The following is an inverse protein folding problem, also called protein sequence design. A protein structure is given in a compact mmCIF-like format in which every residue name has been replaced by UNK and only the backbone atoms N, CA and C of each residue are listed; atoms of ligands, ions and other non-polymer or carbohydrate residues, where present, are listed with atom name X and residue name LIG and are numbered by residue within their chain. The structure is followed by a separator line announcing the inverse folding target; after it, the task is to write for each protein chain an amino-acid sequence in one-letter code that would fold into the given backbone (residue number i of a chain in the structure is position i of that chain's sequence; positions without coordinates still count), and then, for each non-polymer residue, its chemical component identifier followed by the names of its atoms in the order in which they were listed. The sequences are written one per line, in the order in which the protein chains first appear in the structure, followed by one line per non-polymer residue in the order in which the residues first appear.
data_IF_406374562098
#
_entry.id   IF_406374562098
#
_cell.length_a   1.000
_cell.length_b   1.000
_cell.length_c   1.000
_cell.angle_alpha   90.00
_cell.angle_beta   90.00
_cell.angle_gamma   90.00
#
_symmetry.space_group_name_H-M   'P 1'
#
loop_
_entity.id
_entity.type
_entity.pdbx_description
1 polymer ?
#
# COMPACT_ATOMS: atom_id res chain seq x y z
N UNK A 1 23.06 -36.50 -16.15
CA UNK A 1 24.21 -35.87 -15.30
C UNK A 1 23.36 -34.19 -14.83
N UNK A 2 23.69 -33.92 -13.87
CA UNK A 2 22.64 -32.81 -13.11
C UNK A 2 24.08 -31.98 -12.46
N UNK A 3 24.09 -30.86 -13.39
CA UNK A 3 24.85 -29.77 -13.48
C UNK A 3 24.75 -29.05 -12.47
N UNK A 4 25.14 -29.39 -10.72
CA UNK A 4 25.37 -29.04 -9.87
C UNK A 4 26.10 -27.37 -9.87
N UNK A 5 25.47 -26.28 -9.91
CA UNK A 5 25.55 -24.87 -10.08
C UNK A 5 25.88 -24.41 -8.76
N UNK A 6 27.51 -24.36 -8.38
CA UNK A 6 27.69 -24.29 -6.90
C UNK A 6 27.81 -23.04 -7.09
N UNK A 7 27.15 -21.72 -6.44
CA UNK A 7 27.15 -20.63 -6.50
C UNK A 7 28.33 -20.53 -5.17
N UNK A 8 29.93 -20.82 -5.01
CA UNK A 8 30.56 -19.93 -4.03
C UNK A 8 30.53 -18.62 -4.14
N UNK A 9 29.54 -17.68 -3.74
CA UNK A 9 29.51 -16.33 -3.68
C UNK A 9 29.48 -15.97 -2.38
N UNK A 10 30.73 -15.11 -1.36
CA UNK A 10 30.74 -14.49 -0.59
C UNK A 10 31.34 -13.45 -1.47
N UNK A 11 30.61 -12.29 -1.65
CA UNK A 11 31.40 -11.04 -2.20
C UNK A 11 32.07 -10.36 -0.76
N UNK A 12 33.00 -9.30 -1.39
CA UNK A 12 33.65 -8.98 -0.30
C UNK A 12 33.05 -6.93 -0.02
N UNK A 13 31.48 -7.44 -0.87
CA UNK A 13 30.38 -6.00 -0.23
C UNK A 13 29.38 -6.24 1.14
N UNK A 14 29.68 -7.63 1.38
CA UNK A 14 29.14 -8.32 2.75
C UNK A 14 27.26 -8.35 2.06
N UNK A 15 26.87 -8.24 1.02
CA UNK A 15 26.13 -8.79 0.17
C UNK A 15 25.87 -10.08 0.26
N UNK A 16 24.55 -10.88 0.84
CA UNK A 16 24.17 -12.30 0.96
C UNK A 16 23.27 -12.59 -0.50
N UNK A 17 23.87 -12.42 -1.09
CA UNK A 17 23.59 -12.71 -2.96
C UNK A 17 22.25 -14.43 -2.54
N UNK A 18 22.77 -15.00 -2.24
CA UNK A 18 21.21 -16.22 -2.09
C UNK A 18 20.02 -15.33 -1.28
N UNK A 19 20.17 -15.02 -0.37
CA UNK A 19 19.18 -13.39 0.60
C UNK A 19 18.68 -12.48 -0.36
N UNK A 20 19.68 -11.88 -1.38
CA UNK A 20 19.41 -11.08 -2.29
C UNK A 20 18.16 -12.01 -3.80
N UNK A 21 18.51 -13.10 -3.90
CA UNK A 21 18.24 -13.61 -5.05
C UNK A 21 16.66 -14.27 -5.13
N UNK A 22 16.60 -14.61 -3.28
CA UNK A 22 15.44 -14.74 -2.94
C UNK A 22 14.27 -13.52 -3.01
N UNK A 23 15.01 -12.30 -2.56
CA UNK A 23 14.29 -11.21 -2.60
C UNK A 23 13.76 -10.93 -3.77
N UNK A 24 14.63 -11.13 -4.87
CA UNK A 24 14.32 -10.36 -6.36
C UNK A 24 13.27 -11.47 -6.41
N UNK A 25 13.22 -12.43 -5.88
CA UNK A 25 12.07 -13.48 -6.53
C UNK A 25 10.69 -12.90 -5.82
N UNK A 26 10.77 -12.30 -4.46
CA UNK A 26 10.02 -11.57 -3.74
C UNK A 26 9.01 -10.04 -4.59
N UNK A 27 10.52 -9.94 -5.18
CA UNK A 27 9.63 -8.19 -5.85
C UNK A 27 9.08 -8.56 -7.26
N UNK A 28 9.65 -9.92 -7.78
CA UNK A 28 9.21 -10.07 -9.27
C UNK A 28 7.93 -10.63 -9.26
N UNK A 29 7.14 -10.87 -8.47
CA UNK A 29 5.78 -12.15 -8.04
C UNK A 29 4.52 -11.64 -8.41
N UNK A 30 4.26 -10.31 -8.61
CA UNK A 30 3.04 -9.99 -8.89
C UNK A 30 2.35 -10.45 -10.30
N UNK A 31 3.35 -11.43 -11.19
CA UNK A 31 3.12 -12.10 -11.87
C UNK A 31 4.30 -13.01 -12.26
N UNK A 32 4.06 -14.38 -11.56
CA UNK A 32 5.25 -15.61 -12.43
C UNK A 32 4.58 -15.46 -13.52
N UNK A 33 4.81 -15.49 -14.56
CA UNK A 33 4.92 -16.11 -16.07
C UNK A 33 5.70 -17.21 -15.93
N UNK A 34 5.17 -18.53 -15.31
CA UNK A 34 6.25 -19.70 -16.42
C UNK A 34 5.89 -20.27 -17.38
N UNK A 35 6.61 -20.03 -18.30
CA UNK A 35 6.85 -20.79 -19.92
C UNK A 35 6.92 -22.32 -20.00
N UNK A 36 6.27 -23.33 -19.66
CA UNK A 36 5.72 -24.36 -19.87
C UNK A 36 5.52 -24.61 -21.27
N UNK A 37 6.13 -25.53 -21.92
CA UNK A 37 5.92 -25.25 -23.41
C UNK A 37 4.93 -24.13 -24.40
N UNK A 38 5.32 -23.08 -23.97
CA UNK A 38 4.91 -21.97 -24.86
C UNK A 38 3.44 -21.68 -24.55
N UNK A 39 3.24 -21.42 -23.42
CA UNK A 39 1.74 -21.32 -22.79
C UNK A 39 2.12 -20.52 -21.00
N UNK A 40 1.51 -19.32 -21.32
CA UNK A 40 1.51 -18.64 -19.98
C UNK A 40 0.74 -18.99 -19.01
N UNK A 41 1.37 -20.02 -17.99
CA UNK A 41 0.27 -20.12 -16.94
C UNK A 41 0.79 -19.36 -15.43
N UNK A 42 -0.61 -19.31 -14.93
CA UNK A 42 -0.60 -18.15 -13.56
C UNK A 42 -1.20 -19.29 -12.76
N UNK A 43 -0.51 -20.19 -12.97
CA UNK A 43 -0.37 -21.22 -11.67
C UNK A 43 -0.17 -20.78 -9.96
N UNK A 44 0.93 -19.84 -9.92
CA UNK A 44 1.29 -19.10 -8.95
C UNK A 44 0.02 -18.71 -8.07
N UNK A 45 -1.03 -18.27 -7.98
CA UNK A 45 -1.81 -17.48 -7.75
C UNK A 45 -2.73 -18.44 -7.11
N UNK A 46 -3.03 -19.76 -7.99
CA UNK A 46 -4.50 -20.63 -7.17
C UNK A 46 -3.70 -21.33 -6.10
N UNK A 47 -2.16 -21.66 -6.00
CA UNK A 47 -1.27 -22.81 -5.36
C UNK A 47 -1.27 -21.78 -4.02
N UNK A 48 -0.58 -20.47 -3.87
CA UNK A 48 -0.60 -19.44 -2.96
C UNK A 48 -1.60 -19.00 -2.27
N UNK A 49 -3.23 -19.30 -2.45
CA UNK A 49 -4.47 -19.53 -1.74
C UNK A 49 -5.17 -20.67 -1.60
N UNK A 50 -4.84 -21.77 -1.86
CA UNK A 50 -5.00 -23.32 -1.66
C UNK A 50 -4.25 -24.17 -0.76
N UNK A 51 -2.81 -23.23 -0.01
CA UNK A 51 -2.03 -24.28 0.73
C UNK A 51 -1.97 -23.55 2.33
N UNK A 52 -2.73 -24.43 2.84
CA UNK A 52 -2.14 -24.51 4.57
C UNK A 52 -0.53 -23.37 4.65
N UNK A 53 -1.09 -21.94 5.53
CA UNK A 53 0.24 -21.25 5.92
C UNK A 53 1.38 -21.76 6.32
N UNK A 54 2.18 -22.33 6.11
CA UNK A 54 3.74 -22.34 6.91
C UNK A 54 3.84 -21.13 7.86
N UNK A 55 4.60 -21.78 9.04
CA UNK A 55 4.28 -21.02 10.29
C UNK A 55 5.20 -19.23 10.42
N UNK A 56 5.55 -19.31 9.34
CA UNK A 56 6.39 -17.64 8.76
C UNK A 56 5.16 -16.97 7.93
N UNK A 57 4.39 -17.76 7.23
CA UNK A 57 3.16 -17.13 6.30
C UNK A 57 2.26 -15.78 6.98
N UNK A 58 2.21 -15.00 6.29
CA UNK A 58 1.14 -14.19 6.94
C UNK A 58 0.50 -13.25 5.92
N UNK A 59 -0.66 -12.80 6.06
CA UNK A 59 -1.69 -11.67 5.08
C UNK A 59 -2.34 -10.43 5.67
N UNK A 60 -2.24 -9.81 4.90
CA UNK A 60 -2.46 -8.13 4.75
C UNK A 60 -3.24 -7.84 4.21
N UNK A 61 -4.58 -7.00 4.79
CA UNK A 61 -5.34 -5.73 3.44
C UNK A 61 -4.66 -4.57 3.21
N UNK A 62 -4.51 -3.81 2.34
CA UNK A 62 -4.78 -2.47 2.30
C UNK A 62 -6.34 -2.04 1.92
N UNK A 63 -7.02 -0.96 1.96
CA UNK A 63 -7.59 -0.04 1.76
C UNK A 63 -6.98 1.19 1.74
N UNK A 64 -7.67 2.32 1.24
CA UNK A 64 -7.44 3.50 0.99
C UNK A 64 -8.83 4.43 0.47
N UNK A 65 -8.70 5.67 0.65
CA UNK A 65 -9.73 6.38 0.47
C UNK A 65 -11.12 6.31 0.88
N UNK A 66 -11.29 6.31 1.98
CA UNK A 66 -12.54 6.13 2.32
C UNK A 66 -13.68 7.16 2.89
N UNK A 67 -12.69 8.16 2.46
CA UNK A 67 -13.19 10.20 2.55
C UNK A 67 -14.63 10.00 3.60
N UNK A 68 -14.79 9.50 4.46
CA UNK A 68 -15.91 9.71 5.47
C UNK A 68 -16.12 10.68 5.61
N UNK A 69 -17.24 11.13 5.39
CA UNK A 69 -18.26 12.68 4.89
C UNK A 69 -18.50 13.11 3.72
N UNK A 70 -17.82 12.63 2.53
CA UNK A 70 -18.08 12.62 1.75
C UNK A 70 -19.83 12.15 1.36
N UNK A 71 -20.48 13.15 -0.03
CA UNK A 71 -21.43 12.60 0.11
C UNK A 71 -22.57 13.71 -1.46
N UNK A 72 -21.51 13.55 -2.01
CA UNK A 72 -21.71 13.65 -3.41
C UNK A 72 -21.87 13.26 -4.99
N UNK A 73 -22.47 13.48 -6.12
CA UNK A 73 -22.82 12.65 -7.29
C UNK A 73 -22.06 11.36 -7.25
N UNK A 74 -20.45 11.26 -7.10
CA UNK A 74 -20.10 10.56 -7.31
C UNK A 74 -20.23 9.14 -6.53
N UNK A 75 -20.27 9.40 -5.33
CA UNK A 75 -20.97 8.60 -4.38
C UNK A 75 -21.72 9.43 -3.13
N UNK A 76 -23.13 8.92 -2.95
CA UNK A 76 -24.06 9.33 -1.84
C UNK A 76 -24.29 8.98 -0.62
N UNK A 77 -23.62 7.83 -0.63
CA UNK A 77 -22.96 6.97 0.75
C UNK A 77 -21.98 6.41 0.80
N UNK A 78 -20.37 6.97 1.35
CA UNK A 78 -19.38 5.90 1.44
C UNK A 78 -19.56 5.57 2.40
N UNK A 79 -20.00 6.18 3.50
CA UNK A 79 -19.97 4.93 4.70
C UNK A 79 -20.78 3.60 4.42
N UNK A 80 -21.83 3.53 3.30
CA UNK A 80 -22.42 2.23 3.18
C UNK A 80 -21.18 1.27 2.50
N UNK A 81 -20.98 2.17 1.24
CA UNK A 81 -19.14 1.11 0.94
C UNK A 81 -17.86 1.12 1.43
N UNK A 82 -17.84 1.90 2.64
CA UNK A 82 -16.38 1.52 3.17
C UNK A 82 -17.11 -0.04 4.20
N UNK A 83 -18.48 0.01 4.73
CA UNK A 83 -18.62 -1.46 5.70
C UNK A 83 -18.72 -1.98 4.60
N UNK A 84 -19.10 -1.94 3.53
CA UNK A 84 -19.31 -3.57 2.70
C UNK A 84 -17.93 -3.54 2.17
N UNK A 85 -16.90 -2.67 2.50
CA UNK A 85 -15.17 -2.94 2.03
C UNK A 85 -14.68 -4.16 3.38
N UNK A 86 -14.92 -3.54 4.60
CA UNK A 86 -14.75 -4.01 5.74
C UNK A 86 -15.60 -5.53 5.84
N UNK A 87 -16.57 -5.43 5.47
CA UNK A 87 -17.43 -6.80 5.30
C UNK A 87 -16.73 -7.72 4.51
N UNK A 88 -16.55 -7.40 3.83
CA UNK A 88 -15.91 -8.35 2.47
C UNK A 88 -14.37 -8.59 2.92
N UNK A 89 -13.73 -7.83 3.77
CA UNK A 89 -12.13 -8.26 4.46
C UNK A 89 -12.90 -9.56 6.03
N UNK A 90 -14.01 -9.82 5.63
CA UNK A 90 -13.96 -10.36 7.43
C UNK A 90 -14.43 -11.68 6.60
N UNK A 91 -15.11 -11.58 5.55
CA UNK A 91 -15.25 -12.44 4.67
C UNK A 91 -14.26 -13.30 3.77
N UNK A 92 -13.02 -13.08 3.88
CA UNK A 92 -11.58 -13.55 3.14
C UNK A 92 -11.72 -14.76 3.49
N UNK A 93 -11.09 -16.01 2.83
CA UNK A 93 -10.57 -16.97 3.36
C UNK A 93 -9.89 -17.13 4.46
N UNK A 94 -8.84 -16.48 4.58
CA UNK A 94 -8.10 -16.13 6.02
C UNK A 94 -8.33 -14.99 6.37
N UNK A 95 -8.58 -14.56 7.56
CA UNK A 95 -8.80 -13.48 8.27
C UNK A 95 -7.08 -12.87 8.20
N UNK A 96 -7.11 -11.51 7.81
CA UNK A 96 -5.93 -11.09 7.77
C UNK A 96 -5.09 -10.82 9.10
N UNK A 97 -4.18 -11.23 9.24
CA UNK A 97 -2.70 -10.84 10.53
C UNK A 97 -2.90 -9.27 10.96
N UNK A 98 -3.24 -7.90 9.68
CA UNK A 98 -4.05 -6.83 9.95
C UNK A 98 -4.45 -6.42 8.44
N UNK A 99 -4.26 -4.78 9.02
CA UNK A 99 -4.50 -4.05 8.00
C UNK A 99 -4.09 -2.63 8.23
N UNK A 100 -3.96 -2.45 6.84
CA UNK A 100 -3.30 -1.04 6.31
C UNK A 100 -4.06 -0.05 5.96
N UNK A 101 -4.33 1.41 6.25
CA UNK A 101 -5.15 2.37 5.52
C UNK A 101 -3.80 2.97 5.22
N UNK A 102 -4.08 3.57 3.79
CA UNK A 102 -3.24 4.43 3.02
C UNK A 102 -3.40 5.55 2.88
N UNK A 103 -4.39 6.24 3.71
CA UNK A 103 -4.65 8.07 4.02
C UNK A 103 -6.41 7.94 3.23
N UNK A 104 -6.63 9.25 3.43
CA UNK A 104 -8.01 9.83 3.13
C UNK A 104 -9.28 9.08 4.04
N UNK A 105 -8.67 8.71 5.31
CA UNK A 105 -9.91 8.27 6.17
C UNK A 105 -10.98 9.05 6.15
N UNK A 106 -10.84 10.71 6.12
CA UNK A 106 -12.05 11.60 6.47
C UNK A 106 -12.20 12.16 4.89
N UNK A 107 -13.10 12.82 4.75
CA UNK A 107 -13.73 14.24 4.08
C UNK A 107 -12.63 15.34 4.43
N UNK A 108 -13.53 15.85 5.26
CA UNK A 108 -12.75 17.06 5.75
C UNK A 108 -12.37 17.31 8.05
N UNK A 109 -11.88 16.27 7.58
CA UNK A 109 -11.08 15.76 9.27
C UNK A 109 -11.82 16.24 10.58
N UNK A 110 -13.39 15.86 10.00
CA UNK A 110 -14.21 16.25 11.36
C UNK A 110 -14.43 15.42 12.39
N UNK A 111 -14.75 15.48 14.06
CA UNK A 111 -14.77 14.55 14.75
C UNK A 111 -15.07 13.29 14.27
N UNK A 112 -16.82 13.92 14.01
CA UNK A 112 -17.71 12.58 13.75
C UNK A 112 -17.42 11.27 12.37
N UNK A 113 -16.29 12.12 11.43
CA UNK A 113 -15.97 11.33 10.34
C UNK A 113 -14.97 10.70 10.70
N UNK A 114 -13.99 10.60 12.10
CA UNK A 114 -12.95 10.19 12.26
C UNK A 114 -13.63 9.04 13.47
N UNK A 115 -14.67 9.45 14.41
CA UNK A 115 -15.42 8.82 14.74
C UNK A 115 -16.08 7.29 13.94
N UNK A 116 -16.91 7.80 12.73
CA UNK A 116 -17.43 6.96 12.33
C UNK A 116 -16.30 6.01 11.64
N UNK A 117 -15.08 6.46 11.15
CA UNK A 117 -13.95 5.58 11.08
C UNK A 117 -14.13 4.10 11.75
N UNK A 118 -13.22 4.90 12.73
CA UNK A 118 -13.33 4.14 14.12
C UNK A 118 -14.26 2.80 13.87
N UNK A 119 -15.30 3.59 14.40
CA UNK A 119 -16.24 2.44 14.85
C UNK A 119 -17.22 1.29 13.37
N UNK A 120 -16.65 1.70 11.95
CA UNK A 120 -16.88 0.97 11.03
C UNK A 120 -15.78 -0.17 11.35
N UNK A 121 -14.13 -0.09 11.61
CA UNK A 121 -13.45 -0.41 11.91
C UNK A 121 -13.78 -1.82 12.67
N UNK A 122 -13.94 -1.12 14.20
CA UNK A 122 -14.50 -1.93 15.18
C UNK A 122 -15.40 -3.25 14.87
N UNK A 123 -17.05 -2.33 14.66
CA UNK A 123 -17.89 -3.55 14.21
C UNK A 123 -17.55 -4.34 12.92
N UNK A 124 -16.16 -4.02 11.98
CA UNK A 124 -15.74 -5.01 11.16
C UNK A 124 -14.98 -5.99 11.96
N UNK A 125 -14.62 -6.01 13.40
CA UNK A 125 -14.00 -7.12 13.99
C UNK A 125 -12.54 -6.93 13.38
N UNK A 126 -11.58 -5.59 13.00
CA UNK A 126 -10.59 -5.92 12.45
C UNK A 126 -9.51 -5.56 13.72
N UNK A 127 -8.71 -6.48 14.11
CA UNK A 127 -8.05 -6.18 15.54
C UNK A 127 -6.42 -5.40 15.52
N UNK A 128 -5.99 -5.09 14.17
CA UNK A 128 -5.15 -4.05 14.17
C UNK A 128 -4.84 -3.42 12.61
N UNK A 129 -5.02 -2.19 13.13
CA UNK A 129 -4.87 -1.22 10.89
C UNK A 129 -3.66 -0.02 11.66
N UNK A 130 -2.75 -0.36 10.53
CA UNK A 130 -1.77 0.43 11.10
C UNK A 130 -2.16 1.49 9.75
N UNK A 131 -1.85 2.85 9.73
CA UNK A 131 -2.48 4.01 9.25
C UNK A 131 -1.88 5.24 8.87
N UNK A 132 -1.45 5.69 7.75
CA UNK A 132 -0.85 7.20 7.40
C UNK A 132 -1.74 7.98 7.12
N UNK A 133 -2.07 9.20 7.35
CA UNK A 133 -2.79 10.76 6.51
C UNK A 133 -2.84 10.42 4.90
N UNK A 134 -4.12 11.31 4.66
CA UNK A 134 -3.99 11.65 3.62
C UNK A 134 -4.42 13.02 3.68
N UNK A 135 -4.28 14.06 2.48
CA UNK A 135 -4.67 15.04 2.85
C UNK A 135 -6.38 15.55 3.31
N UNK A 136 -7.07 15.12 3.52
CA UNK A 136 -8.11 15.16 4.00
C UNK A 136 -7.95 15.12 5.43
N UNK A 137 -7.16 13.92 5.70
CA UNK A 137 -7.39 13.98 6.93
C UNK A 137 -6.78 15.07 8.11
N UNK A 138 -5.74 15.85 7.68
CA UNK A 138 -5.21 16.95 8.04
C UNK A 138 -6.04 18.31 7.86
N UNK A 139 -6.94 18.90 7.20
CA UNK A 139 -7.55 19.77 7.24
C UNK A 139 -7.83 20.71 8.37
N UNK A 140 -8.12 21.74 8.11
CA UNK A 140 -8.51 22.52 9.75
C UNK A 140 -7.64 22.65 10.63
N UNK A 141 -6.68 21.54 11.04
CA UNK A 141 -6.18 21.68 12.75
C UNK A 141 -4.72 21.32 11.92
N UNK A 142 -4.76 21.40 10.70
CA UNK A 142 -3.20 20.65 10.30
C UNK A 142 -2.20 19.19 10.71
N UNK A 143 -3.87 18.28 11.05
CA UNK A 143 -3.43 16.99 11.46
C UNK A 143 -3.80 16.97 12.63
N UNK A 144 -4.02 17.55 13.56
CA UNK A 144 -3.68 17.26 15.20
C UNK A 144 -4.86 16.71 15.75
N UNK A 145 -6.30 16.02 15.17
CA UNK A 145 -7.16 15.55 15.77
C UNK A 145 -6.99 13.97 15.01
N UNK A 146 -5.84 14.20 13.78
CA UNK A 146 -5.54 13.06 13.06
C UNK A 146 -4.26 12.42 14.17
N UNK A 147 -3.41 13.11 14.50
CA UNK A 147 -2.45 12.55 15.08
C UNK A 147 -2.68 12.28 16.81
N UNK A 148 -3.77 12.88 17.68
CA UNK A 148 -4.29 12.44 18.41
C UNK A 148 -5.19 10.89 18.60
N UNK A 149 -5.64 10.46 17.61
CA UNK A 149 -6.21 9.59 17.36
C UNK A 149 -5.29 8.39 17.09
N UNK A 150 -4.76 8.60 15.83
CA UNK A 150 -3.49 7.91 15.80
C UNK A 150 -2.11 7.75 15.32
N UNK A 151 -1.74 8.95 15.85
CA UNK A 151 -0.10 9.06 16.41
C UNK A 151 0.59 8.44 17.19
N UNK A 152 0.26 7.73 18.02
CA UNK A 152 0.32 6.58 18.83
C UNK A 152 1.60 5.85 18.84
N UNK A 153 2.58 6.36 19.09
CA UNK A 153 3.80 5.74 18.77
C UNK A 153 4.56 5.99 17.53
N UNK A 154 3.96 7.35 16.93
CA UNK A 154 4.91 7.59 15.39
C UNK A 154 5.48 8.71 16.08
N UNK A 155 6.45 8.97 15.03
CA UNK A 155 7.20 10.21 15.17
C UNK A 155 6.77 11.77 14.32
N UNK A 156 7.82 12.74 14.74
CA UNK A 156 6.97 13.91 13.61
C UNK A 156 5.40 14.29 13.58
N UNK A 157 5.55 14.05 12.12
CA UNK A 157 4.12 14.23 11.64
C UNK A 157 2.92 13.00 11.54
N UNK A 158 3.34 12.21 11.68
CA UNK A 158 2.93 10.64 11.86
C UNK A 158 3.84 9.51 11.44
N UNK A 159 5.03 9.82 11.12
CA UNK A 159 5.47 8.38 10.48
C UNK A 159 6.43 7.55 11.06
N UNK A 160 6.36 6.51 10.78
CA UNK A 160 6.96 5.09 11.69
C UNK A 160 7.70 4.25 11.24
N UNK A 161 8.07 2.80 11.66
CA UNK A 161 8.44 1.67 11.12
C UNK A 161 7.79 0.61 12.02
N UNK A 162 7.51 -1.26 11.39
CA UNK A 162 7.80 -1.88 12.40
C UNK A 162 8.03 -3.27 12.17
N UNK A 163 8.01 -4.40 12.71
CA UNK A 163 8.90 -5.52 11.81
C UNK A 163 7.79 -6.30 11.94
N UNK A 164 7.20 -7.45 11.21
CA UNK A 164 6.24 -8.53 11.38
C UNK A 164 6.48 -9.41 10.50
N UNK A 165 6.93 -10.60 10.81
CA UNK A 165 7.27 -11.77 10.19
C UNK A 165 8.32 -11.94 9.45
N UNK A 166 9.67 -11.00 9.57
CA UNK A 166 10.53 -10.82 8.95
C UNK A 166 10.59 -10.24 7.67
N UNK A 167 9.47 -9.09 7.52
CA UNK A 167 9.46 -7.84 6.93
C UNK A 167 9.55 -6.27 7.87
N UNK A 168 10.14 -5.92 7.03
CA UNK A 168 10.29 -4.56 7.67
C UNK A 168 9.14 -3.47 6.97
N UNK A 169 8.21 -3.03 7.43
CA UNK A 169 7.58 -1.95 7.53
C UNK A 169 7.53 -0.85 7.82
N UNK A 170 6.92 0.45 6.57
CA UNK A 170 7.24 1.49 6.96
C UNK A 170 6.38 2.76 6.68
N UNK A 171 5.69 3.74 7.34
CA UNK A 171 4.91 4.49 7.01
C UNK A 171 5.36 5.56 6.76
N UNK A 172 5.00 6.07 5.69
CA UNK A 172 5.74 7.39 5.41
C UNK A 172 4.60 8.51 5.17
N UNK A 173 4.90 9.83 5.55
CA UNK A 173 3.92 10.47 5.49
C UNK A 173 4.47 11.58 4.55
N UNK A 174 3.12 12.15 3.49
CA UNK A 174 3.86 12.96 2.49
C UNK A 174 2.92 13.67 2.34
N UNK A 175 1.96 14.37 3.16
CA UNK A 175 0.69 15.05 2.71
C UNK A 175 0.89 16.43 3.74
N UNK A 176 1.76 16.93 4.82
CA UNK A 176 1.80 18.10 5.72
C UNK A 176 2.76 19.10 4.63
N UNK A 177 3.47 18.79 3.32
CA UNK A 177 3.29 19.40 2.46
C UNK A 177 3.42 19.45 1.47
N UNK A 178 3.38 20.43 0.42
CA UNK A 178 2.54 20.62 -1.23
C UNK A 178 3.74 21.38 -1.67
N UNK A 179 4.15 20.68 -3.16
CA UNK A 179 4.90 21.59 -4.23
C UNK A 179 3.51 22.57 -5.02
N UNK A 180 3.79 23.19 -5.78
CA UNK A 180 3.26 24.38 -6.77
C UNK A 180 2.21 23.81 -7.12
N UNK A 181 2.68 22.19 -7.96
CA UNK A 181 1.47 21.48 -8.61
C UNK A 181 0.81 20.93 -8.17
N UNK A 182 0.45 20.73 -6.28
CA UNK A 182 -0.15 20.15 -5.66
C UNK A 182 0.49 18.58 -5.21
N UNK A 183 1.72 18.46 -5.37
CA UNK A 183 2.69 17.25 -5.51
C UNK A 183 3.16 16.53 -3.49
N UNK A 184 3.05 15.69 -2.93
CA UNK A 184 3.64 15.62 -1.98
C UNK A 184 5.11 15.93 -1.23
N UNK A 185 5.42 15.86 -0.05
CA UNK A 185 6.45 15.76 0.47
C UNK A 185 6.85 15.69 1.58
N UNK A 186 7.94 14.55 1.74
CA UNK A 186 8.28 13.81 3.08
C UNK A 186 8.99 15.21 3.87
N UNK A 187 10.12 15.78 3.27
CA UNK A 187 10.62 16.41 4.33
C UNK A 187 11.86 15.90 4.59
N UNK A 188 13.28 16.65 5.25
CA UNK A 188 14.34 16.87 5.27
C UNK A 188 14.07 15.84 6.53
N UNK A 189 13.29 15.73 7.52
CA UNK A 189 13.72 15.49 8.63
C UNK A 189 13.03 13.96 8.68
N UNK A 190 11.79 13.68 7.92
CA UNK A 190 11.44 12.17 7.91
C UNK A 190 12.38 11.73 6.90
N UNK A 191 12.72 12.19 6.13
CA UNK A 191 14.32 11.62 4.82
C UNK A 191 15.44 11.50 5.99
N UNK A 192 15.89 11.92 6.96
CA UNK A 192 16.82 11.92 8.22
C UNK A 192 16.55 10.26 9.18
N UNK A 193 14.99 11.02 8.98
CA UNK A 193 15.04 9.39 10.08
C UNK A 193 14.73 7.90 9.59
N UNK A 194 14.15 8.36 7.97
CA UNK A 194 14.33 7.05 7.38
C UNK A 194 15.23 6.38 6.78
N UNK A 195 16.36 7.04 6.63
CA UNK A 195 18.01 6.61 6.70
C UNK A 195 18.24 6.31 7.70
N UNK A 196 18.05 6.61 8.91
CA UNK A 196 18.45 6.11 9.93
C UNK A 196 17.75 4.96 10.65
N UNK A 197 16.38 4.43 10.62
CA UNK A 197 15.79 3.69 10.50
C UNK A 197 16.17 2.38 9.59
N UNK A 198 16.72 2.61 7.97
CA UNK A 198 17.30 1.65 7.69
C UNK A 198 18.63 1.05 8.13
N UNK A 199 19.43 1.95 8.54
CA UNK A 199 20.61 1.79 8.89
C UNK A 199 20.85 0.67 9.37
N UNK A 200 19.95 -0.05 10.22
CA UNK A 200 19.89 -1.51 11.33
C UNK A 200 19.01 -2.40 10.36
N UNK A 201 18.87 -2.50 8.98
CA UNK A 201 17.83 -3.52 8.48
C UNK A 201 19.04 -4.46 7.76
N UNK A 202 18.89 -5.40 7.71
CA UNK A 202 19.68 -6.31 6.65
C UNK A 202 19.18 -5.87 5.23
N UNK A 203 20.16 -5.66 4.32
CA UNK A 203 19.84 -5.69 2.52
C UNK A 203 18.69 -6.45 1.99
N UNK A 204 18.91 -7.76 3.14
CA UNK A 204 18.47 -8.70 2.60
C UNK A 204 16.81 -9.09 3.28
N UNK A 205 16.30 -8.10 4.00
CA UNK A 205 15.08 -8.06 4.43
C UNK A 205 14.28 -7.43 3.54
N UNK A 206 13.01 -8.02 3.11
CA UNK A 206 12.17 -7.30 2.51
C UNK A 206 11.07 -6.20 3.40
N UNK A 207 11.21 -5.08 2.39
CA UNK A 207 10.76 -3.65 2.89
C UNK A 207 9.03 -3.27 2.30
N UNK A 208 8.72 -2.93 3.24
CA UNK A 208 7.15 -2.54 2.56
C UNK A 208 7.02 -1.05 3.23
N UNK A 209 7.25 0.07 2.26
CA UNK A 209 6.80 1.16 2.06
C UNK A 209 5.46 1.74 1.70
N UNK A 210 4.74 2.19 2.90
CA UNK A 210 3.04 2.70 2.38
C UNK A 210 2.71 3.78 2.62
N UNK A 211 2.21 4.97 1.74
CA UNK A 211 2.02 6.44 1.66
C UNK A 211 1.00 6.93 1.08
N UNK A 212 0.19 8.25 1.44
CA UNK A 212 -0.67 8.23 0.36
C UNK A 212 -0.58 8.60 -0.25
N UNK A 213 0.41 9.69 -1.03
CA UNK A 213 0.24 10.40 -2.66
C UNK A 213 1.77 9.29 -2.71
N UNK A 214 1.55 8.85 -4.06
CA UNK A 214 2.48 7.81 -4.76
C UNK A 214 3.94 8.23 -4.64
N UNK A 215 5.14 7.64 -4.21
CA UNK A 215 6.31 8.36 -4.33
C UNK A 215 7.04 8.12 -5.09
N UNK A 216 6.59 7.76 -6.49
CA UNK A 216 6.81 8.18 -8.10
C UNK A 216 5.97 9.16 -8.03
N UNK A 217 6.00 9.91 -9.23
CA UNK A 217 5.47 10.79 -10.38
C UNK A 217 4.77 9.48 -11.15
N UNK A 218 3.26 10.43 -10.93
CA UNK A 218 2.14 9.16 -12.07
C UNK A 218 1.14 10.41 -12.90
N UNK A 219 1.53 11.18 -11.93
CA UNK A 219 0.87 12.63 -12.61
C UNK A 219 1.38 13.79 -12.42
N UNK A 220 2.28 14.74 -12.57
CA UNK A 220 2.69 16.35 -11.82
C UNK A 220 1.46 16.59 -12.01
N UNK A 221 0.64 16.92 -13.49
CA UNK A 221 -0.29 17.90 -13.44
C UNK A 221 -1.62 18.02 -12.48
N UNK A 222 -1.88 16.97 -12.06
CA UNK A 222 -2.58 16.75 -10.85
C UNK A 222 -2.20 16.29 -9.88
N UNK A 223 -1.24 16.72 -8.92
CA UNK A 223 -0.29 16.16 -8.23
C UNK A 223 0.04 15.23 -7.55
N UNK A 224 -0.19 13.87 -8.28
CA UNK A 224 0.03 12.97 -8.30
C UNK A 224 1.26 12.02 -8.61
N UNK A 225 2.11 12.60 -6.65
CA UNK A 225 3.17 12.32 -7.22
C UNK A 225 3.76 12.78 -6.08
N UNK A 226 5.18 12.48 -5.42
CA UNK A 226 5.75 13.05 -4.34
C UNK A 226 7.19 13.79 -4.64
N UNK A 227 7.27 15.09 -4.62
CA UNK A 227 8.44 16.44 -5.14
C UNK A 227 9.83 15.50 -4.73
N UNK A 228 10.04 14.81 -3.12
CA UNK A 228 11.42 14.83 -3.00
C UNK A 228 11.14 12.99 -2.33
N UNK A 229 10.32 12.11 -3.32
CA UNK A 229 9.96 11.04 -3.31
C UNK A 229 11.57 10.09 -3.77
N UNK A 230 12.33 10.68 -4.72
CA UNK A 230 13.21 9.76 -5.30
C UNK A 230 14.38 9.58 -4.07
N UNK A 231 14.23 11.00 -3.24
CA UNK A 231 15.47 10.61 -2.25
C UNK A 231 15.03 9.58 -1.42
N UNK A 232 13.70 9.24 -1.10
CA UNK A 232 13.28 7.89 0.44
C UNK A 232 13.61 6.48 -0.99
N UNK A 233 13.14 6.82 -2.18
CA UNK A 233 13.40 5.31 -3.21
C UNK A 233 14.78 5.41 -3.16
N UNK A 234 15.68 5.87 -3.17
CA UNK A 234 17.12 6.21 -3.19
C UNK A 234 17.95 5.36 -2.21
N UNK A 235 17.15 5.50 -1.12
CA UNK A 235 17.44 4.93 0.30
C UNK A 235 17.45 3.24 0.34
N UNK A 236 16.31 3.16 -0.44
CA UNK A 236 15.77 1.95 -0.88
C UNK A 236 16.63 0.85 -1.91
N UNK A 237 16.84 1.38 -2.91
CA UNK A 237 17.74 0.71 -3.87
C UNK A 237 18.97 -0.20 -2.93
N UNK A 238 19.20 -0.58 -2.28
CA UNK A 238 20.44 -0.94 -1.56
C UNK A 238 19.61 -3.03 -0.91
N UNK A 239 18.40 -2.92 -0.81
CA UNK A 239 17.50 -3.84 -0.49
C UNK A 239 17.08 -4.86 -1.85
N UNK A 240 17.29 -6.10 -1.46
CA UNK A 240 17.04 -7.28 -2.15
C UNK A 240 15.47 -7.46 -2.97
N UNK A 241 14.46 -6.64 -2.14
CA UNK A 241 12.87 -6.23 -3.02
C UNK A 241 12.35 -5.41 -1.74
N UNK A 242 11.77 -4.50 -2.38
CA UNK A 242 10.62 -3.25 -1.94
C UNK A 242 9.46 -3.10 -2.69
N UNK A 243 8.46 -3.42 -1.72
CA UNK A 243 7.01 -2.78 -2.44
C UNK A 243 6.67 -1.78 -1.80
N UNK A 244 6.22 -0.67 -2.33
CA UNK A 244 5.54 0.53 -2.07
C UNK A 244 4.22 0.62 -2.18
N UNK A 245 3.27 0.61 -1.23
CA UNK A 245 2.21 0.76 -1.41
C UNK A 245 1.09 2.19 -1.47
N UNK A 246 0.66 2.87 -2.41
CA UNK A 246 -0.16 3.90 -2.42
C UNK A 246 -1.70 4.47 -2.45
N UNK A 247 -2.35 5.18 -1.79
CA UNK A 247 -3.48 5.21 -2.35
C UNK A 247 -3.61 6.96 -3.40
N UNK A 248 -4.19 7.87 -3.01
CA UNK A 248 -4.70 8.92 -3.80
C UNK A 248 -5.69 9.30 -4.54
N UNK A 249 -4.94 8.17 -5.92
CA UNK A 249 -5.26 8.47 -7.19
C UNK A 249 -6.94 7.29 -7.45
N UNK A 250 -6.74 6.74 -7.00
CA UNK A 250 -8.17 5.73 -6.74
C UNK A 250 -8.17 4.69 -7.86
N UNK A 251 -7.33 4.20 -8.13
CA UNK A 251 -6.72 3.69 -9.20
C UNK A 251 -5.83 2.60 -9.20
N UNK A 252 -6.10 1.51 -9.48
CA UNK A 252 -4.88 0.42 -9.43
C UNK A 252 -3.88 0.92 -10.87
N UNK A 253 -2.60 1.48 -10.17
CA UNK A 253 -1.67 1.28 -11.08
C UNK A 253 -0.26 0.49 -10.61
N UNK A 254 0.06 0.02 -11.70
CA UNK A 254 1.04 -0.71 -11.35
C UNK A 254 2.85 -0.55 -11.99
N UNK A 255 3.87 -0.28 -11.33
CA UNK A 255 5.08 -0.36 -11.57
C UNK A 255 6.06 -0.89 -11.39
N UNK A 256 7.39 -1.65 -11.59
CA UNK A 256 8.49 -2.38 -11.28
C UNK A 256 9.18 -1.52 -12.01
N UNK A 257 10.43 -1.15 -11.25
CA UNK A 257 11.75 -0.71 -11.08
C UNK A 257 13.08 -1.03 -10.44
N UNK A 258 13.48 -2.19 -11.25
CA UNK A 258 14.28 -2.79 -10.39
C UNK A 258 14.02 -3.97 -9.56
N UNK A 259 14.68 -3.27 -8.30
CA UNK A 259 14.18 -3.82 -7.42
C UNK A 259 12.64 -3.74 -6.44
N UNK A 260 12.34 -3.02 -7.13
CA UNK A 260 10.91 -1.87 -6.03
C UNK A 260 9.63 -2.18 -7.19
N UNK A 261 8.66 -2.69 -6.76
CA UNK A 261 7.24 -2.64 -7.13
C UNK A 261 6.69 -1.87 -5.99
N UNK A 262 5.59 -1.11 -6.89
CA UNK A 262 4.77 0.08 -6.45
C UNK A 262 3.37 -0.54 -7.14
N UNK A 263 2.44 -0.07 -6.30
CA UNK A 263 1.15 -0.55 -6.45
C UNK A 263 0.16 0.84 -6.07
N UNK A 264 -0.95 1.20 -6.22
CA UNK A 264 -1.68 1.81 -5.75
C UNK A 264 -2.93 1.59 -5.54
N UNK A 265 -3.61 1.39 -4.84
CA UNK A 265 -5.34 1.22 -4.08
C UNK A 265 -6.15 1.76 -4.99
N UNK A 266 -7.40 1.07 -5.18
CA UNK A 266 -8.75 1.25 -5.14
C UNK A 266 -9.08 2.22 -3.94
N UNK A 267 -9.82 3.03 -4.26
CA UNK A 267 -10.80 4.11 -3.11
C UNK A 267 -11.52 3.62 -2.64
N UNK A 268 -12.36 2.81 -1.30
CA UNK A 268 -13.35 2.47 -1.00
C UNK A 268 -14.72 3.49 -1.20
N UNK A 269 -14.42 4.88 -1.83
CA UNK A 269 -15.37 5.82 -1.60
C UNK A 269 -15.79 5.81 -3.09
N UNK A 270 -14.89 6.39 -3.74
CA UNK A 270 -15.33 6.80 -5.40
C UNK A 270 -13.95 6.89 -6.39
N UNK A 271 -14.32 6.53 -7.79
CA UNK A 271 -13.18 6.54 -8.42
C UNK A 271 -12.58 7.86 -8.77
N UNK A 272 -11.41 8.03 -9.68
CA UNK A 272 -11.01 9.09 -10.53
C UNK A 272 -10.72 8.99 -11.45
N UNK A 273 -10.89 9.66 -12.92
CA UNK A 273 -10.30 9.46 -14.04
C UNK A 273 -8.86 9.39 -14.39
N UNK A 274 -8.51 8.22 -15.24
CA UNK A 274 -7.14 8.19 -15.66
C UNK A 274 -6.44 9.34 -15.94
N UNK A 275 -5.27 9.52 -15.50
CA UNK A 275 -4.53 10.36 -16.34
C UNK A 275 -4.77 11.28 -17.12
N UNK A 276 -4.87 12.15 -17.09
CA UNK A 276 -5.38 12.88 -18.74
C UNK A 276 -6.60 13.19 -19.67
N UNK A 277 -7.27 12.12 -18.69
CA UNK A 277 -8.61 12.19 -19.79
C UNK A 277 -9.46 12.96 -18.98
N UNK A 278 -9.57 13.77 -17.94
CA UNK A 278 -10.32 14.70 -17.39
C UNK A 278 -9.22 16.48 -17.28
N UNK A 279 -10.12 17.00 -16.77
CA UNK A 279 -9.29 18.99 -16.93
C UNK A 279 -8.74 18.49 -15.60
N UNK A 280 -9.21 17.91 -14.46
CA UNK A 280 -8.06 17.46 -13.20
C UNK A 280 -8.44 16.32 -12.67
N UNK A 281 -7.87 16.01 -11.57
CA UNK A 281 -8.34 14.45 -10.44
C UNK A 281 -9.39 15.05 -9.94
N UNK A 282 -9.92 14.13 -9.49
CA UNK A 282 -11.21 14.38 -8.27
C UNK A 282 -12.52 13.11 -8.80
N UNK A 283 -13.58 13.58 -7.58
CA UNK A 283 -13.96 12.23 -8.09
C UNK A 283 -15.17 12.26 -8.70
N UNK A 284 -14.60 10.93 -10.03
CA UNK A 284 -15.71 10.70 -10.92
C UNK A 284 -17.15 10.12 -10.93
N UNK A 285 -18.08 10.55 -11.51
CA UNK A 285 -19.37 10.07 -11.53
C UNK A 285 -19.58 8.75 -12.87
N UNK A 286 -20.39 8.01 -12.11
CA UNK A 286 -20.43 6.55 -12.87
C UNK A 286 -21.68 5.96 -12.64
N UNK A 287 -22.57 5.46 -13.88
CA UNK A 287 -23.72 4.79 -13.24
C UNK A 287 -23.84 3.96 -12.38
N UNK A 288 -24.84 3.61 -11.08
CA UNK A 288 -24.71 3.54 -10.04
C UNK A 288 -24.39 2.35 -9.61
N UNK A 289 -24.67 1.31 -10.38
CA UNK A 289 -24.67 -0.24 -10.71
C UNK A 289 -22.85 -0.60 -10.99
N UNK A 290 -22.09 0.70 -11.83
CA UNK A 290 -20.76 -0.25 -12.09
C UNK A 290 -20.38 0.67 -11.26
N UNK A 291 -20.28 1.40 -10.19
CA UNK A 291 -19.58 2.02 -9.26
C UNK A 291 -18.99 1.08 -8.08
N UNK A 292 -19.86 -0.08 -7.89
CA UNK A 292 -19.20 -1.03 -6.86
C UNK A 292 -17.74 -1.92 -7.44
N UNK A 293 -17.97 -1.64 -8.88
CA UNK A 293 -17.12 -2.30 -9.81
C UNK A 293 -15.71 -1.71 -10.30
N UNK A 294 -15.69 -0.07 -9.46
CA UNK A 294 -14.98 0.59 -9.55
C UNK A 294 -14.03 1.03 -8.07
N UNK A 295 -14.44 0.65 -6.88
CA UNK A 295 -14.30 0.66 -5.48
C UNK A 295 -13.87 -0.85 -5.12
N UNK A 296 -12.55 -1.29 -4.24
CA UNK A 296 -11.86 -2.02 -4.22
C UNK A 296 -11.22 -2.17 -2.41
N UNK A 297 -10.11 -3.44 -2.51
CA UNK A 297 -9.27 -3.62 -1.34
C UNK A 297 -8.40 -4.53 -2.05
N UNK A 298 -7.13 -4.79 -1.37
CA UNK A 298 -6.08 -4.92 -2.34
C UNK A 298 -5.45 -6.11 -0.77
N UNK A 299 -5.69 -7.48 -1.11
CA UNK A 299 -5.04 -8.53 -0.24
C UNK A 299 -4.13 -8.75 -0.75
N UNK A 300 -3.22 -8.59 0.31
CA UNK A 300 -1.69 -9.32 0.38
C UNK A 300 -1.15 -10.47 1.08
N UNK A 301 -0.71 -11.31 0.16
CA UNK A 301 -0.10 -12.81 0.96
C UNK A 301 1.43 -13.01 0.59
N UNK A 302 2.23 -12.83 1.75
CA UNK A 302 3.27 -13.84 2.00
C UNK A 302 3.58 -14.63 2.27
N UNK A 303 4.41 -15.58 1.80
CA UNK A 303 4.48 -17.23 2.17
C UNK A 303 6.15 -17.14 2.22
N UNK A 304 6.53 -17.32 3.45
CA UNK A 304 7.48 -16.96 4.06
C UNK A 304 8.90 -17.96 3.07
N UNK A 305 8.45 -19.49 2.81
CA UNK A 305 8.68 -20.65 2.83
C UNK A 305 9.73 -20.31 1.05
N UNK A 306 8.70 -19.55 0.00
CA UNK A 306 8.88 -18.83 -1.07
C UNK A 306 9.42 -17.47 -1.30
N UNK A 307 8.97 -16.96 -0.28
CA UNK A 307 9.28 -15.41 -0.35
C UNK A 307 8.72 -14.69 -1.44
N UNK A 308 7.29 -14.98 -1.54
CA UNK A 308 6.42 -14.67 -2.43
C UNK A 308 5.51 -13.73 -2.20
N UNK A 309 5.36 -12.39 -2.86
CA UNK A 309 4.01 -11.46 -2.10
C UNK A 309 3.40 -11.69 -3.36
N UNK A 310 2.04 -11.58 -3.23
CA UNK A 310 1.13 -11.76 -4.17
C UNK A 310 -0.28 -11.00 -3.65
N UNK A 311 0.00 -9.72 -4.74
CA UNK A 311 -0.65 -8.34 -4.29
C UNK A 311 -2.21 -9.06 -5.17
N UNK A 312 -3.83 -8.89 -4.62
CA UNK A 312 -4.63 -9.34 -5.29
C UNK A 312 -5.63 -8.42 -4.92
N UNK A 313 -6.02 -7.65 -5.90
CA UNK A 313 -6.83 -6.43 -6.55
C UNK A 313 -8.40 -7.08 -5.99
N UNK A 314 -9.35 -6.93 -5.49
CA UNK A 314 -10.95 -7.16 -5.63
C UNK A 314 -11.79 -6.00 -5.51
N UNK A 315 -12.77 -6.23 -6.18
CA UNK A 315 -13.93 -5.27 -6.19
C UNK A 315 -14.86 -4.75 -5.40
N UNK A 316 -15.46 -4.06 -5.14
CA UNK A 316 -16.86 -4.53 -3.72
C UNK A 316 -17.72 -5.06 -4.96
N UNK A 317 -18.20 -5.14 -6.56
CA UNK A 317 -19.01 -5.50 -7.05
C UNK A 317 -19.05 -7.18 -6.66
N UNK A 318 -20.47 -7.72 -6.45
CA UNK A 318 -20.30 -9.09 -5.91
C UNK A 318 -19.15 -10.06 -7.05
N UNK A 319 -19.11 -10.88 -6.29
CA UNK A 319 -18.84 -12.33 -7.01
C UNK A 319 -20.08 -12.64 -7.66
#
# INVERSE_FOLDING_TARGET
MKEDIIVNDISRDGIDRRGFLKCMGWAGTATVWSLAGGVFTSRALADALSNPAAAGDFNFVQISDSHIGFNKAANKDVTATFKEAVKRISTLPKAPDFMLHTGDLTHLAQADEFDTVEQVLKDGNISQVFYVPGEHDILGDNGAAYLQRFGKGTQGNGWYSFDSKGCHFIGLVNVFGKSEQGMGILGADQLAWLKKDLAGVSNSTPIVVFAHVPLWEVYAKWGWGTTDGAQALDLLKGFGSVTVLNGHIHQVTQKVEGNMTFHTARSTAFPQPAPGTAAKGGPMVVPADQLRGMLGLTSVNYVEVDHHLALVDSTLAGT
#
